data_IF_076010331457
#
_entry.id   IF_076010331457
#
_cell.length_a   1.000
_cell.length_b   1.000
_cell.length_c   1.000
_cell.angle_alpha   90.00
_cell.angle_beta   90.00
_cell.angle_gamma   90.00
#
_symmetry.space_group_name_H-M   'P 1'
#
loop_
_entity.id
_entity.type
_entity.pdbx_description
1 polymer ?
#
# COMPACT_ATOMS: atom_id res chain seq x y z
N UNK A 1 -35.56 -8.07 42.29
CA UNK A 1 -34.86 -9.49 42.13
C UNK A 1 -33.96 -9.37 41.58
N UNK A 2 -32.51 -8.92 42.12
CA UNK A 2 -31.23 -8.76 41.31
C UNK A 2 -30.02 -9.81 41.73
N UNK A 3 -29.82 -9.92 40.36
CA UNK A 3 -28.97 -11.12 40.32
C UNK A 3 -28.03 -10.69 41.01
N UNK A 4 -27.27 -11.08 42.34
CA UNK A 4 -25.73 -10.61 43.07
C UNK A 4 -24.79 -11.07 41.86
N UNK A 5 -23.57 -10.54 41.55
CA UNK A 5 -22.88 -10.63 40.65
C UNK A 5 -21.87 -11.41 42.13
N UNK A 6 -21.57 -12.76 41.59
CA UNK A 6 -20.59 -13.80 42.73
C UNK A 6 -18.88 -12.75 42.64
N UNK A 7 -18.67 -12.78 43.85
CA UNK A 7 -17.19 -12.58 44.29
C UNK A 7 -16.13 -12.69 43.82
N UNK A 8 -16.12 -14.05 43.06
CA UNK A 8 -15.24 -14.80 42.25
C UNK A 8 -15.12 -14.25 40.89
N UNK A 9 -15.67 -13.35 40.48
CA UNK A 9 -15.53 -12.53 39.78
C UNK A 9 -14.47 -11.45 39.21
N UNK A 10 -14.47 -10.34 41.01
CA UNK A 10 -13.40 -9.74 41.22
C UNK A 10 -11.93 -10.38 41.35
N UNK A 11 -11.92 -11.64 41.51
CA UNK A 11 -10.47 -12.37 42.24
C UNK A 11 -10.05 -12.54 40.68
N UNK A 12 -11.04 -13.48 39.76
CA UNK A 12 -11.00 -14.04 38.46
C UNK A 12 -9.87 -12.01 37.58
N UNK A 13 -10.48 -11.27 38.32
CA UNK A 13 -10.19 -9.76 37.44
C UNK A 13 -8.91 -9.27 38.10
N UNK A 14 -8.73 -10.33 39.42
CA UNK A 14 -7.08 -10.09 39.95
C UNK A 14 -6.21 -10.75 39.35
N UNK A 15 -6.33 -11.91 39.38
CA UNK A 15 -5.76 -12.82 38.43
C UNK A 15 -5.56 -12.87 36.98
N UNK A 16 -6.22 -12.26 36.38
CA UNK A 16 -5.96 -12.02 34.68
C UNK A 16 -5.28 -10.64 34.97
N UNK A 17 -5.27 -9.33 35.52
CA UNK A 17 -4.49 -8.45 35.71
C UNK A 17 -2.92 -8.72 36.27
N UNK A 18 -2.62 -9.60 37.13
CA UNK A 18 -1.17 -10.52 37.15
C UNK A 18 -0.63 -11.04 36.26
N UNK A 19 -1.37 -11.78 35.13
CA UNK A 19 -1.27 -12.62 33.83
C UNK A 19 -0.63 -11.95 33.33
N UNK A 20 -0.97 -10.82 33.03
CA UNK A 20 -0.97 -9.19 31.85
C UNK A 20 0.02 -9.04 32.29
N UNK A 21 0.30 -8.70 33.06
CA UNK A 21 1.83 -7.92 33.74
C UNK A 21 3.08 -8.96 33.56
N UNK A 22 3.00 -10.26 33.71
CA UNK A 22 4.04 -10.96 33.58
C UNK A 22 4.50 -11.18 32.29
N UNK A 23 3.27 -11.42 31.48
CA UNK A 23 3.29 -11.63 30.01
C UNK A 23 4.22 -10.62 28.96
N UNK A 24 3.93 -9.09 29.47
CA UNK A 24 4.49 -7.85 29.34
C UNK A 24 6.19 -7.98 29.64
N UNK A 25 6.10 -8.19 30.58
CA UNK A 25 8.13 -8.83 30.20
C UNK A 25 9.04 -9.60 29.45
N UNK A 26 8.11 -10.51 28.92
CA UNK A 26 8.62 -11.72 28.11
C UNK A 26 9.02 -10.93 26.86
N UNK A 27 10.36 -10.89 26.68
CA UNK A 27 11.22 -10.75 25.19
C UNK A 27 10.40 -11.11 24.59
N UNK A 28 10.13 -12.05 23.93
CA UNK A 28 9.08 -12.44 22.99
C UNK A 28 8.04 -11.77 22.81
N UNK A 29 7.56 -11.26 23.86
CA UNK A 29 6.27 -10.16 23.82
C UNK A 29 6.41 -8.77 23.27
N UNK A 30 7.52 -8.13 24.00
CA UNK A 30 8.14 -7.09 23.73
C UNK A 30 8.81 -7.11 22.35
N UNK A 31 9.42 -8.32 21.58
CA UNK A 31 9.67 -8.58 19.86
C UNK A 31 8.67 -8.71 19.19
N UNK A 32 7.46 -8.72 19.94
CA UNK A 32 6.46 -9.03 18.78
C UNK A 32 5.78 -7.65 18.60
N UNK A 33 5.27 -6.62 19.81
CA UNK A 33 5.19 -5.49 19.66
C UNK A 33 6.20 -4.61 18.92
N UNK A 34 7.50 -4.80 18.70
CA UNK A 34 8.35 -3.95 18.18
C UNK A 34 8.03 -4.19 16.49
N UNK A 35 7.97 -5.57 16.52
CA UNK A 35 7.65 -5.81 14.74
C UNK A 35 6.08 -5.45 14.23
N UNK A 36 4.70 -5.56 15.08
CA UNK A 36 4.34 -5.24 14.96
C UNK A 36 3.94 -3.30 14.44
N UNK A 37 5.08 -2.74 15.13
CA UNK A 37 5.68 -1.24 14.88
C UNK A 37 5.70 -0.87 13.57
N UNK A 38 6.74 -1.74 13.67
CA UNK A 38 7.23 -1.62 12.12
C UNK A 38 6.87 -1.80 10.69
N UNK A 39 6.13 -2.62 11.46
CA UNK A 39 4.70 -2.92 9.88
C UNK A 39 3.79 -2.03 9.82
N UNK A 40 3.23 -1.42 10.94
CA UNK A 40 2.36 -0.40 10.72
C UNK A 40 3.14 1.01 10.43
N UNK A 41 4.02 1.40 10.16
CA UNK A 41 4.78 2.34 9.86
C UNK A 41 5.44 1.84 8.35
N UNK A 42 5.76 0.51 7.87
CA UNK A 42 5.20 0.11 6.20
C UNK A 42 4.37 0.10 5.73
N UNK A 43 3.13 -0.37 6.67
CA UNK A 43 1.83 -0.25 5.58
C UNK A 43 1.12 1.31 6.01
N UNK A 44 1.89 2.16 6.40
CA UNK A 44 1.63 3.94 6.62
C UNK A 44 2.26 4.40 5.10
N UNK A 45 3.64 4.13 4.98
CA UNK A 45 4.27 4.44 3.81
C UNK A 45 3.85 3.58 2.55
N UNK A 46 3.41 2.60 2.60
CA UNK A 46 2.32 2.06 1.47
C UNK A 46 1.37 2.96 1.02
N UNK A 47 0.46 3.21 1.99
CA UNK A 47 -0.89 3.92 1.79
C UNK A 47 -0.36 5.19 1.21
N UNK A 48 0.93 6.15 1.23
CA UNK A 48 1.24 7.28 0.93
C UNK A 48 1.51 7.38 -0.51
N UNK A 49 2.35 5.98 -0.42
CA UNK A 49 2.93 5.54 -2.07
C UNK A 49 1.37 5.27 -2.89
N UNK A 50 0.13 4.71 -2.48
CA UNK A 50 -0.93 4.57 -3.08
C UNK A 50 -1.36 5.87 -3.99
N UNK A 51 -1.25 7.02 -2.46
CA UNK A 51 -2.18 8.28 -2.93
C UNK A 51 -1.27 9.02 -4.06
N UNK A 52 0.18 8.79 -4.18
CA UNK A 52 0.62 9.50 -5.09
C UNK A 52 0.53 8.74 -6.86
N UNK A 53 -0.93 7.59 -6.88
CA UNK A 53 -0.80 7.33 -8.43
C UNK A 53 -1.77 8.09 -8.59
N UNK A 54 -2.06 8.75 -9.70
CA UNK A 54 -2.84 9.89 -10.57
C UNK A 54 -4.09 9.53 -10.91
N UNK A 55 -4.46 8.12 -11.66
CA UNK A 55 -5.21 6.81 -12.03
C UNK A 55 -6.37 6.33 -10.58
N UNK A 56 -5.75 6.29 -9.26
CA UNK A 56 -6.38 5.83 -8.39
C UNK A 56 -6.49 6.67 -7.37
N UNK A 57 -8.13 6.24 -7.26
CA UNK A 57 -8.78 6.93 -6.21
C UNK A 57 -8.02 6.28 -4.70
N UNK A 58 -7.98 7.31 -3.75
CA UNK A 58 -7.65 6.77 -2.63
C UNK A 58 -8.07 6.22 -1.92
N UNK A 59 -9.33 5.46 -1.65
CA UNK A 59 -10.21 4.36 -1.58
C UNK A 59 -10.39 3.06 -2.08
N UNK A 60 -9.68 2.79 -3.10
CA UNK A 60 -9.41 2.35 -3.77
C UNK A 60 -8.22 0.95 -3.33
N UNK A 61 -9.30 -0.39 -3.46
CA UNK A 61 -8.65 -1.28 -2.94
C UNK A 61 -7.18 -2.28 -3.85
N UNK A 62 -6.35 -1.34 -3.46
CA UNK A 62 -5.18 -2.34 -4.56
C UNK A 62 -4.64 -2.73 -3.41
N UNK A 63 -3.60 -4.28 -4.09
CA UNK A 63 -2.91 -4.92 -4.10
C UNK A 63 -1.48 -4.48 -3.75
N UNK A 64 -0.41 -5.08 -2.44
CA UNK A 64 0.97 -4.25 -2.36
C UNK A 64 1.33 -4.93 -3.44
N UNK A 65 1.42 -6.07 -4.55
CA UNK A 65 2.62 -5.90 -6.01
C UNK A 65 2.18 -4.85 -6.78
N UNK A 66 0.45 -4.98 -6.94
CA UNK A 66 -0.42 -3.90 -7.85
C UNK A 66 0.41 -2.12 -8.08
N UNK A 67 -0.17 -1.93 -6.89
CA UNK A 67 0.36 -0.81 -6.26
C UNK A 67 2.27 -0.46 -6.27
N UNK A 68 2.78 -1.52 -6.15
CA UNK A 68 4.69 -1.87 -6.64
C UNK A 68 4.78 -1.45 -8.06
N UNK A 69 3.89 -2.21 -8.94
CA UNK A 69 3.98 -2.47 -10.03
C UNK A 69 3.34 -0.71 -10.82
N UNK A 70 2.74 -0.63 -10.02
CA UNK A 70 1.71 0.99 -11.19
C UNK A 70 2.93 2.43 -10.55
N UNK A 71 3.43 2.06 -9.62
CA UNK A 71 4.51 2.88 -8.81
C UNK A 71 5.55 3.07 -10.05
N UNK A 72 6.11 2.17 -10.53
CA UNK A 72 7.33 1.75 -11.05
C UNK A 72 7.12 1.90 -12.83
N UNK A 73 5.43 1.57 -13.19
CA UNK A 73 5.19 2.45 -14.12
C UNK A 73 5.09 3.80 -15.07
N UNK A 74 4.27 4.80 -13.57
CA UNK A 74 4.22 5.72 -13.48
C UNK A 74 5.92 6.67 -13.35
N UNK A 75 6.57 5.99 -12.57
CA UNK A 75 8.10 6.50 -12.56
C UNK A 75 8.88 6.47 -13.92
N UNK A 76 8.34 5.53 -14.61
CA UNK A 76 8.82 4.88 -16.07
C UNK A 76 8.46 6.27 -16.98
N UNK A 77 7.07 6.94 -17.15
CA UNK A 77 6.43 7.80 -17.69
C UNK A 77 6.60 8.98 -17.61
N UNK A 78 6.88 9.50 -16.21
CA UNK A 78 7.36 10.76 -16.19
C UNK A 78 8.75 11.01 -16.80
N UNK A 79 9.60 10.03 -16.51
CA UNK A 79 11.22 9.98 -16.94
C UNK A 79 11.15 10.24 -18.53
N UNK A 80 10.05 9.21 -19.16
CA UNK A 80 10.04 9.30 -20.72
C UNK A 80 9.59 11.09 -20.98
N UNK A 81 8.57 11.18 -20.40
CA UNK A 81 8.18 12.53 -20.97
C UNK A 81 9.13 13.95 -20.23
N UNK A 82 9.95 13.99 -19.42
CA UNK A 82 10.87 14.94 -19.26
C UNK A 82 12.16 14.70 -20.11
N UNK A 83 12.56 13.28 -20.77
CA UNK A 83 13.03 13.25 -21.96
C UNK A 83 12.80 13.88 -23.05
N UNK A 84 11.45 13.59 -23.82
CA UNK A 84 10.55 13.79 -25.02
C UNK A 84 11.14 15.60 -24.54
N UNK A 85 10.53 16.16 -23.56
CA UNK A 85 10.28 17.60 -23.77
C UNK A 85 11.78 17.79 -23.84
N UNK A 86 13.08 17.82 -23.37
CA UNK A 86 14.31 18.13 -23.42
C UNK A 86 14.57 17.80 -25.06
N UNK A 87 14.14 17.13 -25.61
CA UNK A 87 14.49 16.90 -27.38
C UNK A 87 13.84 17.76 -28.44
N UNK A 88 12.69 18.65 -27.76
CA UNK A 88 11.44 19.04 -28.34
C UNK A 88 12.03 20.45 -28.69
N UNK A 89 13.23 20.69 -28.23
CA UNK A 89 13.95 22.21 -28.48
C UNK A 89 14.63 22.22 -29.59
N UNK A 90 14.65 20.60 -30.11
CA UNK A 90 15.92 20.63 -31.83
C UNK A 90 15.43 19.52 -31.93
N UNK A 91 14.84 19.86 -33.39
CA UNK A 91 15.29 18.80 -34.36
C UNK A 91 13.79 19.76 -35.52
N UNK A 92 14.38 21.12 -36.17
CA UNK A 92 13.49 20.91 -37.59
C UNK A 92 14.77 19.99 -38.50
N UNK A 93 13.99 19.76 -39.35
CA UNK A 93 15.00 18.52 -40.57
C UNK A 93 15.72 17.38 -40.39
N UNK A 94 15.34 16.28 -40.97
CA UNK A 94 16.14 15.33 -41.79
C UNK A 94 14.96 13.72 -41.03
N UNK A 95 14.71 13.55 -42.36
CA UNK A 95 14.57 11.89 -41.87
C UNK A 95 15.54 10.66 -41.87
N UNK A 96 14.89 9.52 -41.18
CA UNK A 96 15.52 8.10 -41.35
C UNK A 96 13.91 7.46 -40.67
N UNK A 97 13.69 6.45 -41.64
CA UNK A 97 13.00 5.33 -41.65
C UNK A 97 13.68 4.51 -40.77
N UNK A 98 12.84 4.07 -39.59
CA UNK A 98 13.24 2.60 -38.97
C UNK A 98 12.03 1.83 -38.37
N UNK A 99 11.31 1.49 -38.84
CA UNK A 99 10.41 0.62 -38.48
C UNK A 99 10.36 -0.31 -37.70
N UNK A 100 10.60 -0.11 -36.38
CA UNK A 100 10.78 -1.40 -35.83
C UNK A 100 9.07 -1.71 -34.73
N UNK A 101 8.33 -2.68 -35.45
CA UNK A 101 6.80 -3.48 -35.27
C UNK A 101 7.07 -3.91 -33.23
N UNK A 102 6.58 -3.35 -32.48
CA UNK A 102 6.71 -4.02 -31.09
C UNK A 102 4.97 -3.98 -30.61
N UNK A 103 4.58 -4.84 -30.68
CA UNK A 103 3.34 -5.19 -30.78
C UNK A 103 2.26 -4.79 -29.53
N UNK A 104 1.26 -4.35 -29.93
CA UNK A 104 0.45 -3.65 -29.01
C UNK A 104 -0.24 -4.49 -28.04
N UNK A 105 0.16 -4.72 -27.06
CA UNK A 105 -0.38 -4.92 -25.92
C UNK A 105 -1.43 -3.90 -24.87
N UNK A 106 -2.57 -3.28 -25.28
CA UNK A 106 -3.33 -2.78 -24.44
C UNK A 106 -3.25 -3.12 -23.43
N UNK A 107 -2.88 -2.28 -21.83
CA UNK A 107 -3.01 -2.62 -20.54
C UNK A 107 -4.81 -2.99 -20.09
N UNK A 108 -5.00 -4.30 -20.12
CA UNK A 108 -6.38 -4.86 -20.24
C UNK A 108 -6.95 -3.24 -18.47
N UNK A 109 -7.78 -2.45 -18.90
CA UNK A 109 -8.31 -1.28 -18.54
C UNK A 109 -9.24 -2.00 -16.98
N UNK A 110 -8.47 -1.78 -15.99
CA UNK A 110 -9.49 -2.19 -14.46
C UNK A 110 -10.73 -1.98 -14.21
N UNK A 111 -11.23 -0.39 -15.58
CA UNK A 111 -12.09 0.37 -14.95
C UNK A 111 -13.52 -0.25 -15.23
N UNK A 112 -13.97 -1.16 -16.35
CA UNK A 112 -14.89 -1.90 -16.57
C UNK A 112 -15.33 -3.31 -16.21
N UNK A 113 -15.26 -2.96 -14.70
CA UNK A 113 -15.82 -3.96 -13.78
C UNK A 113 -16.87 -3.67 -12.61
N UNK A 114 -16.70 -1.97 -12.30
CA UNK A 114 -17.46 -1.68 -11.48
C UNK A 114 -18.32 -0.33 -11.89
N UNK A 115 -19.14 -0.66 -13.01
CA UNK A 115 -20.22 0.98 -13.46
C UNK A 115 -21.04 0.08 -14.37
N UNK A 116 -22.08 -0.11 -13.15
CA UNK A 116 -23.61 -0.57 -13.70
C UNK A 116 -24.15 -0.60 -12.63
N UNK A 117 -25.52 -0.15 -12.40
CA UNK A 117 -25.85 -0.05 -11.10
C UNK A 117 -27.00 -1.27 -10.76
#
# INVERSE_FOLDING_TARGET
MGRRRPDWWLEQQHQQQQRDLLEDGCPRNAANARERARMRVLSKAFGRLKTTLPWVPADTKLSKLDTLRLATTYIAHLSSLLTTTERSDVADQGETVTQVAVTSTQPLNYAMVNLAP
#
